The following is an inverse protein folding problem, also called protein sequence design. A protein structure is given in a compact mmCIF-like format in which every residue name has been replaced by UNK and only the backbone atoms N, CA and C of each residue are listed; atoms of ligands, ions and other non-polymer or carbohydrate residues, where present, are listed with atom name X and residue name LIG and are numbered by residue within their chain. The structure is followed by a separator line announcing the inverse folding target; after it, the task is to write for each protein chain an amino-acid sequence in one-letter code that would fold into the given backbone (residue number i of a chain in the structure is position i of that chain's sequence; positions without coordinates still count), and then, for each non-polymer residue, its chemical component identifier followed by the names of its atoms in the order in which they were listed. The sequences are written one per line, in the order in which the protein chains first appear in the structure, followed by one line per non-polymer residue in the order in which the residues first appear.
data_IF_340795918240
#
_entry.id   IF_340795918240
#
_cell.length_a   1.000
_cell.length_b   1.000
_cell.length_c   1.000
_cell.angle_alpha   90.00
_cell.angle_beta   90.00
_cell.angle_gamma   90.00
#
_symmetry.space_group_name_H-M   'P 1'
#
loop_
_entity.id
_entity.type
_entity.pdbx_description
1 polymer ?
#
# COMPACT_ATOMS: atom_id res chain seq x y z
N UNK A 1 -19.82 -10.46 10.16
CA UNK A 1 -18.47 -10.90 9.42
C UNK A 1 -17.66 -12.12 9.65
N UNK A 2 -17.89 -13.35 8.43
CA UNK A 2 -17.44 -14.82 8.32
C UNK A 2 -15.42 -14.36 8.90
N UNK A 3 -14.92 -15.77 9.38
CA UNK A 3 -13.38 -15.91 9.44
C UNK A 3 -12.49 -15.09 8.17
N UNK A 4 -13.07 -16.34 7.21
CA UNK A 4 -12.57 -15.66 5.43
C UNK A 4 -12.79 -14.24 5.68
N UNK A 5 -13.73 -13.45 5.43
CA UNK A 5 -14.07 -12.16 5.41
C UNK A 5 -13.45 -11.15 5.94
N UNK A 6 -12.84 -11.39 7.75
CA UNK A 6 -12.04 -10.98 8.19
C UNK A 6 -10.78 -10.74 7.98
N UNK A 7 -10.79 -12.11 7.51
CA UNK A 7 -8.54 -12.50 7.22
C UNK A 7 -8.48 -11.60 6.07
N UNK A 8 -9.78 -11.61 4.76
CA UNK A 8 -9.32 -10.98 3.41
C UNK A 8 -9.12 -9.30 3.76
N UNK A 9 -10.18 -9.20 4.42
CA UNK A 9 -10.35 -7.14 5.03
C UNK A 9 -9.17 -7.00 5.77
N UNK A 10 -8.53 -7.46 6.68
CA UNK A 10 -7.67 -7.10 7.72
C UNK A 10 -6.23 -7.43 7.29
N UNK A 11 -6.29 -8.25 6.27
CA UNK A 11 -4.90 -8.65 6.07
C UNK A 11 -3.91 -9.45 7.23
N UNK A 12 -5.49 -9.82 7.92
CA UNK A 12 -4.85 -11.27 9.22
C UNK A 12 -4.74 -12.79 8.54
N UNK A 13 -3.81 -13.46 9.13
CA UNK A 13 -3.44 -14.56 8.74
C UNK A 13 -4.80 -16.00 9.67
N UNK A 14 -5.37 -16.01 8.81
CA UNK A 14 -6.55 -17.80 9.48
C UNK A 14 -6.11 -17.87 10.95
N UNK A 15 -4.62 -18.59 10.93
CA UNK A 15 -3.81 -19.05 12.42
C UNK A 15 -3.75 -17.92 13.50
N UNK A 16 -3.76 -16.44 12.95
CA UNK A 16 -4.09 -15.54 13.98
C UNK A 16 -5.45 -15.45 14.47
N UNK A 17 -6.22 -15.32 13.22
CA UNK A 17 -7.71 -15.10 14.00
C UNK A 17 -8.20 -16.26 14.68
N UNK A 18 -7.78 -17.57 14.59
CA UNK A 18 -7.57 -18.78 15.09
C UNK A 18 -7.60 -18.72 16.60
N UNK A 19 -6.05 -17.75 16.54
CA UNK A 19 -5.52 -17.56 18.04
C UNK A 19 -6.42 -16.18 18.60
N UNK A 20 -7.11 -15.31 18.36
CA UNK A 20 -7.71 -14.27 18.56
C UNK A 20 -9.18 -14.84 19.25
N UNK A 21 -9.97 -15.97 18.40
CA UNK A 21 -10.80 -16.61 18.87
C UNK A 21 -11.09 -17.21 20.48
N UNK A 22 -10.06 -17.44 21.21
CA UNK A 22 -9.44 -18.39 22.40
C UNK A 22 -8.75 -16.89 22.90
N UNK A 23 -7.66 -16.30 22.76
CA UNK A 23 -7.06 -15.09 23.82
C UNK A 23 -8.10 -13.80 23.98
N UNK A 24 -8.37 -13.44 22.42
CA UNK A 24 -8.64 -12.14 22.73
C UNK A 24 -10.57 -12.21 21.68
N UNK A 25 -11.00 -12.88 22.49
CA UNK A 25 -12.84 -13.39 22.31
C UNK A 25 -13.72 -12.14 21.97
N UNK A 26 -13.61 -11.31 23.03
CA UNK A 26 -13.96 -9.96 23.04
C UNK A 26 -14.43 -8.98 21.78
N UNK A 27 -12.80 -8.94 21.24
CA UNK A 27 -12.31 -8.34 19.64
C UNK A 27 -12.71 -9.22 18.75
N UNK A 28 -12.77 -10.51 18.66
CA UNK A 28 -12.96 -11.36 17.65
C UNK A 28 -14.68 -11.21 17.60
N UNK A 29 -15.21 -11.77 18.48
CA UNK A 29 -16.35 -11.35 18.83
C UNK A 29 -17.46 -9.91 17.84
N UNK A 30 -16.74 -8.84 18.19
CA UNK A 30 -16.69 -8.03 17.75
C UNK A 30 -17.05 -7.65 16.21
N UNK A 31 -15.82 -8.14 15.71
CA UNK A 31 -14.99 -8.64 14.07
C UNK A 31 -16.27 -9.28 13.64
N UNK A 32 -16.92 -10.35 14.20
CA UNK A 32 -17.86 -11.10 14.07
C UNK A 32 -18.84 -10.49 13.63
N UNK A 33 -19.78 -9.64 14.79
CA UNK A 33 -20.59 -8.64 14.39
C UNK A 33 -21.30 -7.79 13.68
N UNK A 34 -19.70 -7.48 12.87
CA UNK A 34 -20.42 -6.30 11.90
C UNK A 34 -20.74 -6.82 10.63
N UNK A 35 -21.21 -5.67 9.80
CA UNK A 35 -21.66 -6.33 8.92
C UNK A 35 -20.50 -6.32 7.42
N UNK A 36 -20.54 -7.33 6.49
CA UNK A 36 -19.48 -7.16 6.11
C UNK A 36 -19.64 -6.01 4.61
N UNK A 37 -20.44 -5.75 3.98
CA UNK A 37 -20.60 -4.60 2.90
C UNK A 37 -20.87 -3.43 3.35
N UNK A 38 -20.78 -2.94 4.39
CA UNK A 38 -20.76 -1.56 5.37
C UNK A 38 -19.69 -1.40 5.42
N UNK A 39 -18.74 -2.62 6.15
CA UNK A 39 -17.33 -2.32 6.34
C UNK A 39 -16.65 -2.35 5.40
N UNK A 40 -16.77 -3.27 4.36
CA UNK A 40 -16.02 -3.10 3.23
C UNK A 40 -16.32 -1.33 2.37
N UNK A 41 -17.40 -1.05 2.56
CA UNK A 41 -17.73 0.50 2.18
C UNK A 41 -16.78 1.39 3.08
N UNK A 42 -16.90 1.23 4.37
CA UNK A 42 -16.20 2.25 5.54
C UNK A 42 -14.72 1.62 5.37
N UNK A 43 -14.11 0.45 5.25
CA UNK A 43 -12.72 0.12 4.38
C UNK A 43 -12.26 0.89 3.34
N UNK A 44 -12.97 0.93 2.13
CA UNK A 44 -12.62 1.29 0.90
C UNK A 44 -11.68 0.39 0.58
N UNK A 45 -11.89 -0.93 0.15
CA UNK A 45 -11.33 -2.24 0.01
C UNK A 45 -10.76 -2.16 -1.21
N UNK A 46 -10.59 -0.93 -1.97
CA UNK A 46 -9.61 -0.60 -3.54
C UNK A 46 -8.50 -2.06 -3.35
N UNK A 47 -8.00 -2.77 -4.37
CA UNK A 47 -7.23 -3.47 -4.47
C UNK A 47 -5.86 -2.76 -5.27
N UNK A 48 -5.27 -3.57 -4.89
CA UNK A 48 -3.96 -3.02 -5.62
C UNK A 48 -4.03 -3.35 -6.93
N UNK A 49 -4.82 -3.92 -7.69
CA UNK A 49 -4.73 -4.42 -9.21
C UNK A 49 -6.15 -3.89 -9.57
N UNK A 50 -6.86 -3.41 -8.95
CA UNK A 50 -7.98 -2.23 -9.42
C UNK A 50 -7.54 -1.25 -10.28
N UNK A 51 -8.57 -0.76 -11.02
CA UNK A 51 -8.54 0.86 -11.60
C UNK A 51 -9.30 1.49 -11.19
N UNK A 52 -8.71 2.85 -10.90
CA UNK A 52 -9.81 3.83 -10.49
C UNK A 52 -9.54 4.99 -11.06
N UNK A 53 -10.21 5.97 -10.80
CA UNK A 53 -10.75 7.08 -11.40
C UNK A 53 -9.43 8.20 -10.47
N UNK A 54 -8.15 8.65 -11.14
CA UNK A 54 -6.79 9.19 -11.07
C UNK A 54 -7.21 10.91 -10.90
N UNK A 55 -6.86 11.34 -9.91
CA UNK A 55 -6.97 13.28 -10.49
C UNK A 55 -5.98 13.47 -10.19
N UNK A 56 -4.87 14.23 -10.98
CA UNK A 56 -3.42 14.44 -10.67
C UNK A 56 -3.42 15.86 -10.07
N UNK A 57 -4.72 16.67 -9.89
CA UNK A 57 -4.39 17.58 -8.63
C UNK A 57 -4.51 17.21 -7.23
N UNK A 58 -4.86 15.89 -7.34
CA UNK A 58 -4.33 15.63 -5.39
C UNK A 58 -3.25 15.12 -5.01
N UNK A 59 -2.39 15.79 -6.25
CA UNK A 59 -0.68 15.53 -5.83
C UNK A 59 0.13 16.70 -6.24
N UNK A 60 1.52 16.53 -5.71
CA UNK A 60 2.05 17.72 -6.10
C UNK A 60 2.44 18.17 -7.58
N UNK A 61 2.82 17.11 -8.30
CA UNK A 61 3.27 17.09 -9.47
C UNK A 61 2.55 15.62 -10.67
N UNK A 62 1.75 15.65 -11.73
CA UNK A 62 1.79 15.11 -12.19
C UNK A 62 2.24 13.64 -13.06
N UNK A 63 2.53 12.72 -12.29
CA UNK A 63 3.68 11.55 -12.56
C UNK A 63 2.92 10.73 -13.99
N UNK A 64 1.76 10.88 -14.59
CA UNK A 64 1.17 10.53 -15.36
C UNK A 64 0.73 11.25 -16.23
N UNK A 65 1.83 11.82 -16.82
CA UNK A 65 2.14 13.08 -18.19
C UNK A 65 1.76 13.45 -19.16
N UNK A 66 1.12 11.90 -19.80
CA UNK A 66 0.11 11.42 -20.60
C UNK A 66 -1.33 12.40 -21.02
N UNK A 67 -1.91 12.67 -19.56
CA UNK A 67 -2.86 13.66 -19.56
C UNK A 67 -3.56 14.57 -18.51
N UNK A 68 -3.14 16.07 -17.99
CA UNK A 68 -3.67 16.69 -17.67
C UNK A 68 -5.50 16.57 -16.71
N UNK A 69 -5.88 15.72 -16.57
CA UNK A 69 -7.16 15.48 -16.50
C UNK A 69 -7.34 14.15 -15.54
N UNK A 70 -8.10 14.14 -15.11
CA UNK A 70 -8.69 12.95 -14.66
C UNK A 70 -8.71 11.62 -15.54
N UNK A 71 -8.31 10.31 -14.89
CA UNK A 71 -8.14 9.27 -15.72
C UNK A 71 -8.16 7.85 -15.21
N UNK A 72 -7.88 6.96 -16.11
CA UNK A 72 -8.24 5.64 -15.27
C UNK A 72 -7.04 5.62 -14.90
N UNK A 73 -6.75 4.96 -13.51
CA UNK A 73 -4.96 4.32 -13.76
C UNK A 73 -5.34 3.16 -12.69
N UNK A 74 -4.09 2.03 -12.56
CA UNK A 74 -4.14 1.50 -11.95
C UNK A 74 -3.45 1.75 -10.34
N UNK A 75 -4.07 1.26 -9.62
CA UNK A 75 -3.74 1.85 -7.77
C UNK A 75 -2.42 1.40 -7.52
N UNK A 76 -1.88 -0.26 -8.28
CA UNK A 76 -0.14 -0.28 -7.62
C UNK A 76 0.44 0.79 -8.35
N UNK A 77 0.00 1.28 -10.24
CA UNK A 77 0.83 2.19 -10.90
C UNK A 77 0.70 3.76 -9.73
N UNK A 78 -0.46 4.20 -9.38
CA UNK A 78 -0.54 5.46 -8.88
C UNK A 78 0.14 5.17 -7.05
N UNK A 79 0.20 4.70 -6.56
CA UNK A 79 1.13 3.99 -5.62
C UNK A 79 2.52 3.83 -5.73
N UNK A 80 2.76 2.98 -6.76
CA UNK A 80 4.60 2.80 -6.66
C UNK A 80 5.09 3.98 -7.73
N UNK A 81 4.55 4.90 -8.42
CA UNK A 81 4.79 6.30 -8.91
C UNK A 81 5.25 7.04 -8.39
N UNK A 82 4.55 7.53 -7.42
CA UNK A 82 4.51 8.54 -6.32
C UNK A 82 5.34 8.22 -4.88
N UNK A 83 5.80 7.07 -4.66
CA UNK A 83 6.29 6.67 -3.63
C UNK A 83 7.74 6.88 -3.94
N UNK A 84 7.84 6.60 -5.35
CA UNK A 84 9.14 7.21 -5.76
C UNK A 84 9.80 8.26 -5.93
N UNK A 85 8.49 9.55 -6.12
CA UNK A 85 9.07 11.33 -5.95
C UNK A 85 9.68 11.34 -4.34
N UNK A 86 9.14 10.68 -3.74
CA UNK A 86 9.85 10.58 -1.76
C UNK A 86 8.92 11.97 -1.48
N UNK A 87 8.54 12.28 -2.04
CA UNK A 87 7.57 13.36 -1.53
C UNK A 87 6.39 13.23 0.03
N UNK A 88 6.65 13.69 0.72
CA UNK A 88 6.09 13.04 2.37
C UNK A 88 4.88 14.12 2.01
N UNK A 89 4.33 14.61 1.23
CA UNK A 89 2.77 15.14 1.24
C UNK A 89 1.89 14.62 0.30
N UNK A 90 2.46 13.83 -0.80
CA UNK A 90 1.91 12.77 -1.57
C UNK A 90 1.85 11.17 -1.15
N UNK A 91 2.92 10.98 -0.20
CA UNK A 91 2.79 9.41 0.43
C UNK A 91 1.75 9.86 1.32
N UNK A 92 1.91 10.91 2.62
CA UNK A 92 0.12 11.18 3.20
C UNK A 92 -1.26 10.86 2.20
N UNK A 93 -1.11 11.61 1.20
CA UNK A 93 -2.18 11.35 0.12
C UNK A 93 -2.15 10.64 -0.26
N UNK A 94 -1.30 9.21 -0.61
CA UNK A 94 -1.77 8.08 -0.67
C UNK A 94 -2.62 7.39 0.35
N UNK A 95 -1.27 7.34 1.68
CA UNK A 95 -2.06 7.25 2.66
C UNK A 95 -3.66 6.94 2.81
N UNK A 96 -3.93 8.75 2.60
CA UNK A 96 -5.35 9.09 3.14
C UNK A 96 -6.18 7.95 1.97
N UNK A 97 -6.31 8.20 0.61
CA UNK A 97 -6.74 7.11 -0.39
C UNK A 97 -6.98 5.95 -0.19
N UNK A 98 -5.88 5.60 0.21
CA UNK A 98 -5.57 3.78 -0.14
C UNK A 98 -5.24 3.61 0.77
N UNK A 99 -5.03 3.43 1.72
CA UNK A 99 -4.93 2.97 3.08
C UNK A 99 -3.28 2.80 3.71
N UNK A 100 -3.07 3.08 4.64
CA UNK A 100 -1.59 2.85 5.16
C UNK A 100 -1.17 1.41 5.35
N UNK A 101 -1.41 0.29 5.30
CA UNK A 101 -0.98 -0.88 4.64
C UNK A 101 -1.00 -1.25 3.27
N UNK A 102 -1.71 -0.65 2.71
CA UNK A 102 -1.09 -1.17 1.07
C UNK A 102 -0.47 0.06 0.28
N UNK A 103 0.00 1.03 0.75
CA UNK A 103 1.00 1.81 0.42
C UNK A 103 2.30 0.89 0.73
N UNK A 104 2.43 0.85 2.32
CA UNK A 104 3.59 0.03 2.83
C UNK A 104 3.87 -1.35 1.90
N UNK A 105 2.69 -2.10 1.65
CA UNK A 105 2.53 -3.18 0.93
C UNK A 105 3.65 -3.29 -0.23
N UNK A 106 2.58 -2.08 -1.31
CA UNK A 106 3.22 -1.48 -2.21
C UNK A 106 5.10 -1.62 -2.29
N UNK A 107 5.42 -0.84 -1.35
CA UNK A 107 6.43 -0.53 -1.01
C UNK A 107 7.41 -1.36 -0.96
N UNK A 108 6.91 -2.25 -0.08
CA UNK A 108 7.87 -3.49 0.13
C UNK A 108 8.07 -4.59 -1.22
N UNK A 109 6.88 -4.43 -1.88
CA UNK A 109 7.14 -5.35 -3.06
C UNK A 109 8.13 -4.54 -4.50
N UNK A 110 7.79 -3.21 -4.37
CA UNK A 110 8.53 -2.43 -4.99
C UNK A 110 10.08 -2.78 -5.07
N UNK A 111 10.31 -2.70 -3.72
CA UNK A 111 11.95 -2.54 -3.34
C UNK A 111 12.08 -4.32 -3.71
N UNK A 112 11.48 -5.04 -2.60
CA UNK A 112 12.13 -6.60 -3.18
C UNK A 112 12.46 -7.01 -4.37
N UNK A 113 11.12 -6.73 -5.56
CA UNK A 113 11.44 -6.46 -7.15
C UNK A 113 12.39 -5.99 -7.39
N UNK A 114 13.43 -4.65 -7.02
CA UNK A 114 14.61 -4.19 -7.48
C UNK A 114 15.90 -5.09 -6.73
N UNK A 115 15.88 -5.66 -5.39
CA UNK A 115 16.61 -6.22 -4.79
C UNK A 115 17.12 -7.37 -5.60
N UNK A 116 15.89 -8.29 -6.11
CA UNK A 116 16.02 -9.17 -6.92
C UNK A 116 16.65 -8.93 -8.42
N UNK A 117 16.42 -7.88 -9.04
CA UNK A 117 16.84 -8.13 -10.34
C UNK A 117 18.50 -7.23 -9.78
N UNK A 118 18.68 -6.68 -8.25
CA UNK A 118 19.88 -6.94 -8.17
C UNK A 118 21.17 -5.55 -8.86
N UNK A 119 20.17 -4.71 -9.64
CA UNK A 119 20.48 -3.67 -9.77
C UNK A 119 19.83 -2.56 -10.40
N UNK A 120 19.84 -0.99 -10.00
CA UNK A 120 18.66 0.04 -10.22
C UNK A 120 19.56 0.59 -11.70
N UNK A 121 18.72 0.39 -12.84
CA UNK A 121 18.98 0.86 -14.34
C UNK A 121 18.88 2.47 -14.57
N UNK A 122 19.53 3.04 -14.41
CA UNK A 122 19.85 4.34 -14.70
C UNK A 122 19.83 5.04 -16.44
N UNK A 123 19.67 5.73 -16.57
CA UNK A 123 20.15 6.39 -18.43
C UNK A 123 21.44 6.13 -18.47
N UNK A 124 22.19 5.22 -18.75
CA UNK A 124 23.38 5.13 -19.08
C UNK A 124 24.34 4.00 -17.85
N UNK A 125 23.80 3.60 -16.90
CA UNK A 125 24.39 3.16 -16.00
C UNK A 125 23.61 2.05 -14.89
N UNK A 126 23.81 0.89 -15.02
CA UNK A 126 23.21 0.17 -13.71
C UNK A 126 24.05 0.06 -12.59
N UNK A 127 23.46 0.50 -11.40
CA UNK A 127 23.86 0.64 -9.83
C UNK A 127 23.51 -0.13 -9.28
N UNK A 128 24.45 -1.38 -8.54
CA UNK A 128 24.38 -2.32 -8.16
C UNK A 128 23.60 -2.07 -6.80
N UNK A 129 22.64 -3.28 -6.51
CA UNK A 129 22.45 -3.58 -4.90
C UNK A 129 22.88 -4.49 -4.29
N UNK A 130 23.63 -3.79 -3.00
CA UNK A 130 23.89 -5.18 -2.30
C UNK A 130 23.29 -4.95 -0.62
N UNK A 131 23.44 -6.05 -0.21
CA UNK A 131 22.59 -6.28 1.07
C UNK A 131 21.09 -6.21 1.12
N UNK A 132 20.51 -6.26 2.03
CA UNK A 132 19.20 -6.15 2.36
C UNK A 132 18.42 -4.84 1.85
N UNK A 133 17.25 -4.89 0.92
CA UNK A 133 16.02 -3.77 0.71
C UNK A 133 15.77 -3.16 1.80
N UNK A 134 15.44 -3.62 2.92
CA UNK A 134 14.88 -2.93 4.20
C UNK A 134 16.31 -2.37 4.98
N UNK A 135 17.28 -2.09 4.34
CA UNK A 135 18.55 -1.24 4.88
C UNK A 135 18.74 -0.44 4.13
N UNK A 136 17.87 -0.16 2.68
CA UNK A 136 18.13 1.03 1.88
C UNK A 136 17.55 2.32 2.39
N UNK A 137 18.15 3.42 2.51
CA UNK A 137 18.24 4.34 3.30
C UNK A 137 16.94 4.97 2.68
N UNK A 138 16.48 4.63 1.46
CA UNK A 138 15.33 5.66 0.63
C UNK A 138 14.36 4.94 1.35
N UNK A 139 14.02 3.46 1.46
CA UNK A 139 13.24 2.57 1.85
C UNK A 139 12.76 3.07 3.34
N UNK A 140 13.64 2.90 4.48
CA UNK A 140 13.70 3.86 5.51
C UNK A 140 12.96 4.86 5.65
N UNK A 141 13.38 5.75 4.99
CA UNK A 141 12.78 7.61 4.78
C UNK A 141 11.38 6.98 4.78
N UNK A 142 10.74 6.43 3.64
CA UNK A 142 9.49 6.43 3.24
C UNK A 142 8.79 6.15 4.21
N UNK A 143 8.93 4.61 4.98
CA UNK A 143 8.19 3.59 6.12
C UNK A 143 8.07 4.88 6.97
N UNK A 144 9.45 5.80 7.28
CA UNK A 144 9.32 6.31 8.10
C UNK A 144 8.09 7.38 7.77
N UNK A 145 7.95 8.35 6.81
CA UNK A 145 6.32 8.99 6.28
C UNK A 145 5.19 8.36 6.57
N UNK A 146 5.01 7.07 5.93
CA UNK A 146 4.27 6.07 5.90
C UNK A 146 3.88 6.36 7.94
N UNK A 147 4.99 5.11 8.65
CA UNK A 147 4.93 5.30 9.80
C UNK A 147 3.88 6.21 10.70
N UNK A 148 4.57 7.86 10.78
CA UNK A 148 4.34 8.91 11.07
C UNK A 148 2.60 9.38 10.26
N UNK A 149 2.43 8.76 9.80
CA UNK A 149 0.63 9.51 9.26
C UNK A 149 0.22 8.23 10.04
#
# INVERSE_FOLDING_TARGET
MTQQQISKLLDVPDRTLRDWKKNRHRLYSLLESLEYDEVKEKINAVDIDDVVIFDPRCYSHNLFWQTNKQSEQNVYAIISNYLASMNDDDIKTLCTQFGKNMVKSVLVSKYKNMYKKGYISTSGMDIPLSGSYNQNDMYKQIVGVINDY
#
